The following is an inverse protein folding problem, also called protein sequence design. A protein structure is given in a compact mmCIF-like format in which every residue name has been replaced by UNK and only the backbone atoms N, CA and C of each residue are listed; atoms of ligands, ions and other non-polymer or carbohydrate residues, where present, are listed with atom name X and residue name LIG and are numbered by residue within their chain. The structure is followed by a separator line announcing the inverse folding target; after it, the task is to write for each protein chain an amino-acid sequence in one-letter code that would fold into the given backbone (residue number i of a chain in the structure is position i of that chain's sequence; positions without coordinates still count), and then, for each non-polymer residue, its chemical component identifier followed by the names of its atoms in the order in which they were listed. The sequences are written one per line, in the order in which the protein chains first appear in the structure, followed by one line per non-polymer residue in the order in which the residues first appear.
data_IF_596866481820
#
_entry.id   IF_596866481820
#
_cell.length_a   1.000
_cell.length_b   1.000
_cell.length_c   1.000
_cell.angle_alpha   90.00
_cell.angle_beta   90.00
_cell.angle_gamma   90.00
#
_symmetry.space_group_name_H-M   'P 1'
#
loop_
_entity.id
_entity.type
_entity.pdbx_description
1 polymer ?
#
# COMPACT_ATOMS: atom_id res chain seq x y z
N UNK A 1 15.46 3.09 -67.92
CA UNK A 1 15.86 4.38 -66.85
C UNK A 1 14.72 4.34 -66.12
N UNK A 2 14.09 3.97 -64.95
CA UNK A 2 14.35 5.16 -64.07
C UNK A 2 12.76 5.53 -63.82
N UNK A 3 12.34 5.21 -62.88
CA UNK A 3 12.49 4.71 -61.36
C UNK A 3 11.54 3.76 -60.72
N UNK A 4 12.25 2.85 -60.00
CA UNK A 4 11.45 2.37 -59.10
C UNK A 4 11.08 2.93 -57.76
N UNK A 5 9.60 2.93 -56.92
CA UNK A 5 8.82 3.96 -56.28
C UNK A 5 8.45 3.21 -54.95
N UNK A 6 9.58 1.93 -54.16
CA UNK A 6 9.02 2.29 -53.05
C UNK A 6 7.68 1.71 -51.86
N UNK A 7 7.09 0.63 -52.09
CA UNK A 7 6.22 -0.37 -51.67
C UNK A 7 6.55 -0.54 -49.54
N UNK A 8 5.70 0.84 -49.24
CA UNK A 8 6.49 1.06 -47.87
C UNK A 8 5.76 0.00 -46.55
N UNK A 9 6.54 -0.65 -46.04
CA UNK A 9 5.96 -1.71 -44.78
C UNK A 9 4.97 -1.34 -43.90
N UNK A 10 4.12 -1.75 -43.91
CA UNK A 10 2.85 -1.78 -43.01
C UNK A 10 3.52 -2.40 -41.63
N UNK A 11 3.75 -1.40 -41.02
CA UNK A 11 3.82 -1.79 -39.41
C UNK A 11 2.89 -2.08 -38.73
N UNK A 12 3.24 -3.37 -38.01
CA UNK A 12 2.35 -4.42 -37.35
C UNK A 12 1.53 -3.41 -35.98
N UNK A 13 0.39 -3.23 -36.12
CA UNK A 13 -0.26 -2.89 -34.33
C UNK A 13 0.69 -3.97 -33.58
N UNK A 14 1.47 -3.13 -32.61
CA UNK A 14 1.91 -3.99 -31.37
C UNK A 14 0.47 -3.98 -30.52
N UNK A 15 -0.02 -5.21 -30.30
CA UNK A 15 -1.15 -5.32 -29.40
C UNK A 15 -0.16 -5.62 -27.94
N UNK A 16 0.16 -4.79 -27.17
CA UNK A 16 0.60 -4.86 -26.23
C UNK A 16 0.17 -5.48 -25.30
N UNK A 17 0.82 -6.87 -25.44
CA UNK A 17 0.21 -7.94 -24.45
C UNK A 17 0.23 -7.86 -23.21
N UNK A 18 -1.02 -8.22 -22.86
CA UNK A 18 -2.19 -8.44 -21.61
C UNK A 18 -1.44 -9.47 -20.93
N UNK A 19 -0.23 -10.63 -21.28
CA UNK A 19 0.49 -11.68 -21.20
C UNK A 19 1.78 -11.42 -19.94
N UNK A 20 2.26 -9.89 -19.89
CA UNK A 20 3.08 -9.89 -18.89
C UNK A 20 2.57 -9.39 -17.56
N UNK A 21 1.57 -9.52 -17.20
CA UNK A 21 1.10 -9.61 -16.18
C UNK A 21 0.79 -10.63 -15.32
N UNK A 22 1.17 -12.18 -16.08
CA UNK A 22 0.54 -13.68 -15.69
C UNK A 22 2.02 -14.37 -15.24
N UNK A 23 2.64 -14.02 -15.15
CA UNK A 23 4.20 -14.20 -14.15
C UNK A 23 4.81 -13.07 -13.66
N UNK A 24 4.53 -12.09 -12.82
CA UNK A 24 5.29 -11.38 -12.20
C UNK A 24 5.77 -12.40 -10.53
N UNK A 25 6.58 -12.39 -10.52
CA UNK A 25 8.20 -12.94 -9.07
C UNK A 25 6.89 -12.74 -8.21
N UNK A 26 7.33 -13.51 -7.10
CA UNK A 26 6.25 -12.81 -5.41
C UNK A 26 6.62 -12.04 -5.01
N UNK A 27 7.79 -11.21 -5.57
CA UNK A 27 8.26 -9.95 -5.35
C UNK A 27 7.03 -8.52 -5.80
N UNK A 28 5.69 -9.08 -6.64
CA UNK A 28 4.78 -8.08 -7.23
C UNK A 28 3.54 -8.50 -7.05
N UNK A 29 2.86 -8.61 -6.33
CA UNK A 29 1.53 -8.92 -5.56
C UNK A 29 0.72 -8.13 -6.79
N UNK A 30 -0.18 -9.78 -6.91
CA UNK A 30 -0.98 -9.32 -8.20
C UNK A 30 -2.24 -8.62 -7.56
N UNK A 31 -2.84 -7.33 -8.49
CA UNK A 31 -3.92 -6.27 -8.44
C UNK A 31 -5.24 -7.04 -7.67
N UNK A 32 -5.41 -6.78 -6.43
CA UNK A 32 -7.05 -7.37 -6.08
C UNK A 32 -8.21 -6.99 -6.60
N UNK A 33 -8.93 -8.06 -6.93
CA UNK A 33 -10.06 -8.09 -8.10
C UNK A 33 -11.36 -6.94 -7.17
N UNK A 34 -11.89 -6.73 -8.38
CA UNK A 34 -12.75 -5.38 -7.76
C UNK A 34 -13.53 -5.62 -7.20
N UNK A 35 -14.21 -5.33 -6.09
CA UNK A 35 -15.31 -5.54 -5.12
C UNK A 35 -14.84 -5.16 -3.91
N UNK A 36 -14.71 -3.99 -3.58
CA UNK A 36 -13.23 -3.54 -2.38
C UNK A 36 -14.47 -2.51 -1.27
N UNK A 37 -14.63 -2.98 -0.88
CA UNK A 37 -15.18 -2.69 0.76
C UNK A 37 -13.95 -2.58 1.48
N UNK A 38 -12.98 -1.26 1.30
CA UNK A 38 -11.70 -1.71 2.60
C UNK A 38 -11.28 -2.83 2.72
N UNK A 39 -10.43 -3.60 1.83
CA UNK A 39 -9.15 -4.49 1.74
C UNK A 39 -8.06 -3.92 1.50
N UNK A 40 -6.73 -4.56 2.84
CA UNK A 40 -5.95 -3.79 3.00
C UNK A 40 -5.23 -4.14 1.56
N UNK A 41 -3.89 -3.45 1.42
CA UNK A 41 -3.15 -3.36 -0.31
C UNK A 41 -2.01 -4.99 0.76
N UNK A 42 -1.57 -5.27 -0.11
CA UNK A 42 -0.91 -6.48 0.35
C UNK A 42 0.46 -6.12 1.02
N UNK A 43 1.37 -4.69 1.26
CA UNK A 43 2.30 -4.47 1.52
C UNK A 43 1.67 -3.70 3.39
N UNK A 44 0.17 -3.44 3.39
CA UNK A 44 -0.08 -2.66 4.90
C UNK A 44 -0.70 -4.26 5.37
N UNK A 45 -1.22 -5.04 4.99
CA UNK A 45 -1.25 -6.58 5.70
C UNK A 45 -0.04 -7.13 6.33
N UNK A 46 0.81 -7.34 5.61
CA UNK A 46 2.18 -7.66 5.43
C UNK A 46 3.01 -7.21 6.53
N UNK A 47 2.85 -5.57 6.74
CA UNK A 47 3.45 -4.92 7.95
C UNK A 47 2.88 -4.88 9.09
N UNK A 48 1.29 -5.36 8.94
CA UNK A 48 0.81 -5.39 9.98
C UNK A 48 0.86 -6.83 10.82
N UNK A 49 1.30 -8.03 10.14
CA UNK A 49 1.78 -8.80 10.58
C UNK A 49 2.98 -8.95 10.91
N UNK A 50 3.76 -8.02 10.44
CA UNK A 50 5.10 -8.16 11.27
C UNK A 50 5.30 -7.06 12.13
N UNK A 51 4.42 -6.34 12.16
CA UNK A 51 4.07 -5.47 13.80
C UNK A 51 3.63 -6.53 14.44
N UNK A 52 2.84 -7.36 14.64
CA UNK A 52 2.20 -7.94 15.48
C UNK A 52 3.31 -9.35 15.70
N UNK A 53 3.96 -9.74 14.71
CA UNK A 53 4.73 -11.15 14.88
C UNK A 53 5.84 -11.04 16.31
N UNK A 54 6.20 -9.36 16.07
CA UNK A 54 7.36 -8.70 17.22
C UNK A 54 6.90 -8.93 18.57
N UNK A 55 7.56 -9.60 19.13
CA UNK A 55 7.79 -9.19 20.78
C UNK A 55 8.03 -7.13 21.16
N UNK A 56 7.42 -7.36 22.35
CA UNK A 56 7.74 -6.00 22.78
C UNK A 56 8.04 -6.02 24.48
N UNK A 57 8.13 -4.48 24.87
CA UNK A 57 8.53 -4.20 26.14
C UNK A 57 7.00 -4.53 27.04
N UNK A 58 5.76 -4.55 26.19
CA UNK A 58 4.50 -4.52 26.98
C UNK A 58 3.84 -6.11 26.21
N UNK A 59 4.80 -7.14 26.29
CA UNK A 59 4.74 -8.51 26.43
C UNK A 59 4.50 -9.22 24.68
N UNK A 60 4.30 -10.40 24.83
CA UNK A 60 4.55 -11.42 23.64
C UNK A 60 3.43 -11.20 22.48
N UNK A 61 3.59 -11.02 21.28
CA UNK A 61 2.71 -10.13 20.22
C UNK A 61 2.20 -9.26 20.43
N UNK A 62 2.45 -8.08 20.93
CA UNK A 62 2.08 -6.60 21.38
C UNK A 62 2.87 -5.36 20.45
N UNK A 63 3.58 -6.06 19.81
CA UNK A 63 4.16 -5.51 18.84
C UNK A 63 5.33 -4.59 19.74
N UNK A 64 6.86 -4.09 18.45
CA UNK A 64 7.67 -3.08 19.20
C UNK A 64 7.27 -2.19 20.11
N UNK A 65 8.16 -1.38 20.79
CA UNK A 65 8.16 -0.01 20.99
C UNK A 65 7.99 0.88 19.96
N UNK A 66 8.90 0.71 19.04
CA UNK A 66 9.05 1.30 17.51
C UNK A 66 9.17 0.87 16.23
N UNK A 67 8.42 1.18 15.02
CA UNK A 67 8.09 0.67 14.28
C UNK A 67 8.32 1.66 12.84
N UNK A 68 9.19 1.62 11.72
CA UNK A 68 9.23 2.54 10.92
C UNK A 68 8.67 2.03 9.33
N UNK A 69 7.57 2.61 9.08
CA UNK A 69 6.63 1.58 7.26
C UNK A 69 7.39 3.22 6.67
N UNK A 70 8.27 2.66 5.54
CA UNK A 70 8.46 3.56 4.75
C UNK A 70 8.08 3.24 3.17
N UNK A 71 6.91 4.20 2.51
CA UNK A 71 6.43 3.45 1.20
C UNK A 71 6.46 4.87 0.69
N UNK A 72 6.45 4.77 -1.18
CA UNK A 72 6.58 5.68 -2.05
C UNK A 72 4.83 6.79 -1.42
N UNK A 73 5.21 7.91 -1.69
CA UNK A 73 4.12 8.96 -2.24
C UNK A 73 2.31 8.53 -2.42
N UNK A 74 1.61 8.38 -1.64
CA UNK A 74 0.40 7.10 -2.30
C UNK A 74 0.00 6.19 -2.27
N UNK A 75 1.32 5.07 -1.44
CA UNK A 75 1.50 4.09 -1.31
C UNK A 75 0.03 3.56 -0.18
N UNK A 76 -0.62 4.51 0.37
CA UNK A 76 -1.53 4.03 1.39
C UNK A 76 -1.17 4.49 3.07
N UNK A 77 -0.41 4.99 3.26
CA UNK A 77 0.57 4.92 4.71
C UNK A 77 -0.25 5.09 6.14
N UNK A 78 -0.94 6.79 5.79
CA UNK A 78 -2.03 6.95 6.39
C UNK A 78 -2.90 5.73 6.59
N UNK A 79 -3.12 5.37 5.78
CA UNK A 79 -4.50 4.43 5.87
C UNK A 79 -3.75 2.60 6.94
N UNK A 80 -2.88 2.61 6.72
CA UNK A 80 -1.89 1.54 7.38
C UNK A 80 -1.75 2.04 8.73
N UNK A 81 -1.14 3.07 9.03
CA UNK A 81 -1.05 3.38 10.25
C UNK A 81 -2.35 3.61 11.66
N UNK A 82 -3.14 4.28 10.99
CA UNK A 82 -4.58 4.30 11.25
C UNK A 82 -5.55 2.41 11.48
N UNK A 83 -5.07 1.89 10.92
CA UNK A 83 -5.58 0.52 11.15
C UNK A 83 -4.92 0.01 12.08
N UNK A 84 -3.19 0.06 11.89
CA UNK A 84 -2.95 -0.30 13.38
C UNK A 84 -3.07 0.50 14.64
N UNK A 85 -3.37 1.89 14.57
CA UNK A 85 -3.72 2.09 15.94
C UNK A 85 -4.86 1.74 16.40
N UNK A 86 -5.83 1.59 15.26
CA UNK A 86 -7.45 1.37 15.83
C UNK A 86 -7.28 -0.10 16.28
N UNK A 87 -6.16 -0.96 15.64
CA UNK A 87 -5.83 -2.35 16.50
C UNK A 87 -5.74 -2.34 17.94
N UNK A 88 -4.11 -1.73 18.56
CA UNK A 88 -3.60 -1.26 19.68
C UNK A 88 -4.78 -0.99 20.34
N UNK A 89 -5.65 0.14 20.50
CA UNK A 89 -6.96 0.32 20.94
C UNK A 89 -7.38 -0.78 21.13
N UNK A 90 -8.37 -1.25 20.25
CA UNK A 90 -9.03 -2.74 20.49
C UNK A 90 -8.47 -3.70 21.16
N UNK A 91 -7.37 -3.74 21.39
CA UNK A 91 -6.59 -5.28 21.58
C UNK A 91 -5.97 -4.12 23.53
N UNK A 92 -6.64 -2.76 23.72
CA UNK A 92 -6.06 -2.57 25.03
C UNK A 92 -4.59 -1.76 25.25
N UNK A 93 -3.83 -2.36 24.25
CA UNK A 93 -2.18 -1.85 24.12
C UNK A 93 -2.16 -0.76 24.24
N UNK A 94 -2.53 0.54 23.84
CA UNK A 94 -2.44 1.79 23.83
C UNK A 94 -3.74 2.11 24.73
N UNK A 95 -3.65 3.28 25.64
CA UNK A 95 -4.96 4.42 25.27
C UNK A 95 -5.13 5.70 24.86
N UNK A 96 -4.24 5.62 24.18
CA UNK A 96 -3.98 7.30 23.51
C UNK A 96 -3.25 7.65 21.82
N UNK A 97 -3.80 7.61 21.44
CA UNK A 97 -2.96 7.92 19.88
C UNK A 97 -2.44 9.08 20.02
N UNK A 98 -0.88 9.76 19.58
CA UNK A 98 -1.07 11.68 18.83
C UNK A 98 -0.12 11.40 17.55
N UNK A 99 -0.91 12.00 16.91
CA UNK A 99 -0.25 11.99 14.99
C UNK A 99 0.23 13.44 15.30
N UNK A 100 1.55 13.55 14.52
CA UNK A 100 2.26 14.71 14.54
C UNK A 100 2.01 14.63 12.91
N UNK A 101 2.18 15.85 12.52
CA UNK A 101 1.97 16.19 11.03
C UNK A 101 2.78 17.28 10.92
N UNK A 102 3.76 17.80 9.67
CA UNK A 102 4.32 19.22 9.80
C UNK A 102 3.13 20.19 9.25
N UNK A 103 2.53 20.20 8.87
CA UNK A 103 1.14 21.31 8.28
C UNK A 103 -0.43 20.92 8.58
N UNK A 104 -1.22 22.76 8.90
CA UNK A 104 -2.43 21.84 9.38
C UNK A 104 -3.06 21.45 8.11
N UNK A 105 -2.94 21.50 7.06
CA UNK A 105 -3.19 20.86 6.00
C UNK A 105 -3.34 19.00 5.76
N UNK A 106 -2.22 19.17 6.17
CA UNK A 106 -1.86 17.08 6.96
C UNK A 106 -2.43 16.82 7.92
N UNK A 107 -2.80 17.81 9.09
CA UNK A 107 -3.42 16.99 10.06
C UNK A 107 -5.20 17.07 9.93
N UNK A 108 -5.69 17.94 8.73
CA UNK A 108 -7.01 17.92 8.29
C UNK A 108 -7.14 16.75 7.75
N UNK A 109 -6.30 15.88 6.71
CA UNK A 109 -6.50 15.00 5.83
C UNK A 109 -6.15 13.63 7.06
N UNK A 110 -5.58 14.07 8.28
CA UNK A 110 -5.58 12.42 9.12
C UNK A 110 -6.80 12.68 9.42
N UNK A 111 -7.11 13.81 10.18
CA UNK A 111 -8.46 13.62 10.66
C UNK A 111 -9.90 13.00 10.29
N UNK A 112 -9.58 13.06 8.63
CA UNK A 112 -10.57 13.22 7.94
C UNK A 112 -10.84 11.37 7.46
N UNK A 113 -9.55 11.10 7.25
CA UNK A 113 -8.97 9.80 7.21
C UNK A 113 -9.30 8.61 8.35
N UNK A 114 -9.42 9.73 9.58
CA UNK A 114 -9.54 8.68 10.91
C UNK A 114 -11.26 8.50 11.04
N UNK A 115 -11.84 9.06 10.53
CA UNK A 115 -13.42 9.51 10.96
C UNK A 115 -13.99 8.71 9.73
N UNK A 116 -13.15 7.65 9.18
CA UNK A 116 -13.90 6.70 8.16
C UNK A 116 -13.30 5.16 8.57
N UNK A 117 -12.21 5.10 9.50
CA UNK A 117 -12.01 3.57 9.91
C UNK A 117 -12.38 3.49 10.88
#
# INVERSE_FOLDING_TARGET
MTEDEGLAPEAPAHQFGSFAAEHLSPSFPQRAPWGTAQRLRAWQAEALDAYFALDGPDGVGKGPRDYLAAATPGAGKTTFALRLASELLRRGVVRRIVVVAPTEHLKTQWADAAARV
#
